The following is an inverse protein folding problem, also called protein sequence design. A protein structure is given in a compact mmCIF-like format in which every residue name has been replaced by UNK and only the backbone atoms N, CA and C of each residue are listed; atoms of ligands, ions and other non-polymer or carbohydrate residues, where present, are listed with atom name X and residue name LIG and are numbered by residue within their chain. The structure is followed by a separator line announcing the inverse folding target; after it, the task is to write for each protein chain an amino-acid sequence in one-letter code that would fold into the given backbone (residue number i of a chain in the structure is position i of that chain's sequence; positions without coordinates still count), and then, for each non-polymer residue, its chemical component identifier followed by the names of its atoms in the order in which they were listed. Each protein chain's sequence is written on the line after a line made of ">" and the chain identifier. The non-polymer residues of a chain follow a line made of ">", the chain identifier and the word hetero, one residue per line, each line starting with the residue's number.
data_IF_874594114599
#
_entry.id   IF_874594114599
#
_cell.length_a   1.000
_cell.length_b   1.000
_cell.length_c   1.000
_cell.angle_alpha   90.00
_cell.angle_beta   90.00
_cell.angle_gamma   90.00
#
_symmetry.space_group_name_H-M   'P 1'
#
loop_
_entity.id
_entity.type
_entity.pdbx_description
1 polymer ?
#
# COMPACT_ATOMS: atom_id res chain seq x y z
N UNK A 1 -18.75 17.61 14.21
CA UNK A 1 -17.30 17.55 13.68
C UNK A 1 -16.57 16.08 13.63
N UNK A 2 -16.61 15.55 12.77
CA UNK A 2 -15.95 13.93 13.17
C UNK A 2 -15.01 14.12 13.85
N UNK A 3 -15.03 13.34 14.95
CA UNK A 3 -13.57 12.86 15.95
C UNK A 3 -12.64 11.80 15.18
N UNK A 4 -11.85 12.26 14.51
CA UNK A 4 -10.54 11.59 13.64
C UNK A 4 -10.29 10.56 14.19
N UNK A 5 -9.95 10.76 15.47
CA UNK A 5 -8.68 9.58 16.78
C UNK A 5 -9.89 8.59 16.80
N UNK A 6 -11.24 8.80 17.46
CA UNK A 6 -12.27 7.85 17.96
C UNK A 6 -12.85 7.16 16.17
N UNK A 7 -13.00 7.64 15.33
CA UNK A 7 -13.27 7.15 13.86
C UNK A 7 -11.99 6.22 13.94
N UNK A 8 -10.54 6.66 14.05
CA UNK A 8 -9.39 6.22 13.52
C UNK A 8 -9.42 4.22 14.16
N UNK A 9 -9.95 4.87 15.62
CA UNK A 9 -10.26 3.52 16.36
C UNK A 9 -11.26 2.32 16.16
N UNK A 10 -12.19 3.47 15.73
CA UNK A 10 -13.32 2.15 15.48
C UNK A 10 -12.92 1.77 13.68
N UNK A 11 -12.55 1.90 12.68
CA UNK A 11 -11.78 1.63 11.96
C UNK A 11 -10.78 0.26 11.90
N UNK A 12 -10.16 0.36 12.98
CA UNK A 12 -9.08 -0.40 13.36
C UNK A 12 -10.00 -1.89 14.45
N UNK A 13 -10.60 -2.09 15.46
CA UNK A 13 -11.31 -2.58 15.93
C UNK A 13 -12.61 -3.55 14.78
N UNK A 14 -13.15 -2.55 13.78
CA UNK A 14 -14.44 -3.11 13.15
C UNK A 14 -14.04 -3.32 11.71
N UNK A 15 -13.05 -2.70 11.02
CA UNK A 15 -12.73 -3.05 9.51
C UNK A 15 -11.49 -4.09 9.51
N UNK A 16 -10.39 -3.55 10.34
CA UNK A 16 -9.29 -4.75 10.60
C UNK A 16 -9.08 -5.67 11.20
N UNK A 17 -9.42 -5.45 12.80
CA UNK A 17 -9.68 -6.76 13.59
C UNK A 17 -10.62 -7.87 12.99
N UNK A 18 -11.75 -7.02 13.12
CA UNK A 18 -13.26 -7.64 13.37
C UNK A 18 -13.54 -8.19 11.48
N UNK A 19 -12.07 -8.19 10.78
CA UNK A 19 -11.90 -9.11 9.79
C UNK A 19 -10.74 -10.15 9.63
N UNK A 20 -10.30 -10.54 10.58
CA UNK A 20 -9.21 -11.62 10.73
C UNK A 20 -8.01 -10.87 10.58
N UNK A 21 -7.55 -9.95 11.16
CA UNK A 21 -6.05 -9.25 10.99
C UNK A 21 -6.01 -9.07 12.86
N UNK A 22 -4.73 -10.45 12.71
CA UNK A 22 -4.50 -10.76 14.34
C UNK A 22 -3.52 -9.95 14.73
N UNK A 23 -2.12 -9.55 13.90
CA UNK A 23 -1.20 -8.67 14.40
C UNK A 23 -0.76 -7.77 15.13
N UNK A 24 -0.57 -8.09 16.26
CA UNK A 24 -0.81 -7.31 17.34
C UNK A 24 0.10 -5.78 16.88
N UNK A 25 1.25 -5.80 16.03
CA UNK A 25 2.32 -4.89 15.42
C UNK A 25 1.49 -4.00 14.76
N UNK A 26 0.67 -4.85 13.45
CA UNK A 26 -0.24 -4.45 12.34
C UNK A 26 -0.98 -3.24 13.37
N UNK A 27 -1.91 -3.58 13.82
CA UNK A 27 -2.86 -3.09 14.96
C UNK A 27 -2.54 -1.88 15.48
N UNK A 28 -1.27 -1.81 16.30
CA UNK A 28 -0.59 -1.03 16.96
C UNK A 28 -0.23 0.08 16.05
N UNK A 29 0.46 -0.04 14.74
CA UNK A 29 0.82 0.60 13.72
C UNK A 29 -0.25 1.39 12.90
N UNK A 30 -1.55 0.99 12.87
CA UNK A 30 -2.71 1.15 12.35
C UNK A 30 -3.25 2.55 13.37
N UNK A 31 -3.50 1.70 14.91
CA UNK A 31 -3.78 3.01 15.48
C UNK A 31 -2.97 4.41 15.59
N UNK A 32 -1.88 3.65 15.57
CA UNK A 32 -0.28 5.07 15.82
C UNK A 32 -0.65 5.86 14.41
N UNK A 33 -0.29 5.56 13.45
CA UNK A 33 -0.34 6.69 12.09
C UNK A 33 -1.67 7.08 11.73
N UNK A 34 -2.00 8.83 12.12
CA UNK A 34 -3.01 9.09 11.22
C UNK A 34 -3.66 9.43 9.53
N UNK A 35 -3.86 8.34 9.26
CA UNK A 35 -4.63 8.49 8.04
C UNK A 35 -4.90 9.39 7.05
N UNK A 36 -5.53 10.15 7.38
CA UNK A 36 -6.28 11.94 7.65
C UNK A 36 -5.00 12.26 7.55
N UNK A 37 -3.53 12.25 7.63
CA UNK A 37 -2.97 13.15 7.47
C UNK A 37 -2.35 12.61 5.66
N UNK A 38 -2.78 11.72 5.45
CA UNK A 38 -1.99 11.45 3.87
C UNK A 38 -3.11 11.07 3.00
N UNK A 39 -4.15 11.87 3.12
CA UNK A 39 -5.25 12.47 1.92
C UNK A 39 -5.49 13.95 2.02
N UNK A 40 -6.17 14.27 0.63
CA UNK A 40 -6.12 15.47 0.33
C UNK A 40 -7.14 16.25 1.72
N UNK A 41 -6.98 17.84 2.06
CA UNK A 41 -7.53 18.05 3.14
C UNK A 41 -9.56 18.44 2.51
N UNK A 42 -10.00 18.14 1.77
CA UNK A 42 -11.24 17.63 1.24
C UNK A 42 -11.81 16.33 1.69
N UNK A 43 -10.67 15.78 1.92
CA UNK A 43 -10.96 14.38 1.89
C UNK A 43 -10.79 13.55 3.20
N UNK A 44 -10.47 14.25 4.35
CA UNK A 44 -9.93 13.89 5.61
C UNK A 44 -11.21 13.07 6.35
N UNK A 45 -12.36 13.83 6.00
CA UNK A 45 -13.32 13.25 7.05
C UNK A 45 -14.29 11.54 6.73
N UNK A 46 -13.17 11.07 5.43
CA UNK A 46 -13.21 9.96 4.58
C UNK A 46 -12.50 9.11 4.60
N UNK A 47 -11.28 9.41 5.09
CA UNK A 47 -9.51 8.73 6.06
C UNK A 47 -10.07 7.68 5.99
N UNK A 48 -11.00 7.25 7.29
CA UNK A 48 -11.47 5.85 7.81
C UNK A 48 -12.54 5.12 7.51
N UNK A 49 -13.11 5.83 6.39
CA UNK A 49 -13.50 4.43 5.71
C UNK A 49 -13.12 3.57 4.62
N UNK A 50 -13.84 2.40 4.62
CA UNK A 50 -12.85 1.30 4.03
C UNK A 50 -13.04 1.08 2.82
N UNK A 51 -12.66 2.44 2.47
CA UNK A 51 -12.45 2.15 0.69
C UNK A 51 -10.46 2.60 0.46
N UNK A 52 -10.76 3.09 -0.80
CA UNK A 52 -9.54 3.48 -1.60
C UNK A 52 -10.18 5.07 -1.69
N UNK A 53 -9.00 6.03 -1.90
CA UNK A 53 -9.45 7.54 -1.77
C UNK A 53 -8.39 8.10 -2.63
N UNK A 54 -8.96 9.24 -3.44
CA UNK A 54 -7.92 9.60 -4.69
C UNK A 54 -7.04 10.41 -3.94
N UNK A 55 -5.91 10.23 -4.73
CA UNK A 55 -4.84 11.09 -4.66
C UNK A 55 -4.43 12.11 -6.15
N UNK A 56 -2.93 12.79 -5.62
CA UNK A 56 -2.60 13.36 -6.55
C UNK A 56 -1.99 12.13 -7.75
N UNK A 57 -1.62 12.88 -9.51
CA UNK A 57 -1.60 11.63 -10.32
C UNK A 57 -2.48 10.78 -10.34
N UNK A 58 -3.77 10.66 -10.28
CA UNK A 58 -4.40 9.51 -10.51
C UNK A 58 -4.61 8.56 -10.00
N UNK A 59 -4.04 8.98 -8.34
CA UNK A 59 -3.33 7.16 -8.48
C UNK A 59 -4.34 7.57 -7.08
N UNK A 60 -4.31 6.31 -5.96
CA UNK A 60 -5.56 6.51 -5.18
C UNK A 60 -4.59 5.74 -3.62
N UNK A 61 -5.24 6.25 -2.33
CA UNK A 61 -4.44 5.84 -1.26
C UNK A 61 -5.14 4.41 -0.88
N UNK A 62 -4.54 3.15 -0.71
CA UNK A 62 -5.14 2.42 -0.57
C UNK A 62 -6.54 2.11 0.45
N UNK A 63 -7.30 1.26 0.50
CA UNK A 63 -7.73 0.97 1.24
C UNK A 63 -7.41 0.37 2.58
N UNK A 64 -7.36 0.96 3.67
CA UNK A 64 -6.86 0.85 5.12
C UNK A 64 -6.79 -1.11 5.83
N UNK A 65 -7.95 -1.31 5.42
CA UNK A 65 -7.77 -3.13 5.59
C UNK A 65 -6.47 -3.46 4.49
N UNK A 66 -7.04 -3.38 3.25
CA UNK A 66 -5.58 -3.93 2.39
C UNK A 66 -4.37 -3.60 2.45
N UNK A 67 -3.93 -2.53 2.81
CA UNK A 67 -2.63 -2.14 3.71
C UNK A 67 -2.32 -3.11 4.60
N UNK A 68 -3.45 -3.05 6.28
CA UNK A 68 -2.83 -4.20 6.94
C UNK A 68 -2.90 -5.33 6.70
N UNK A 69 -3.74 -6.24 5.80
CA UNK A 69 -3.59 -7.75 5.20
C UNK A 69 -2.07 -7.98 4.29
N UNK A 70 -1.78 -6.59 3.95
CA UNK A 70 -0.42 -6.69 3.26
C UNK A 70 0.92 -6.96 4.06
N UNK A 71 -0.11 -5.66 5.27
CA UNK A 71 1.90 -5.61 5.99
C UNK A 71 1.77 -7.24 6.99
N UNK A 72 0.65 -7.38 7.06
CA UNK A 72 0.34 -8.77 7.89
C UNK A 72 0.72 -9.81 7.21
N UNK A 73 0.61 -10.11 5.96
CA UNK A 73 1.21 -10.67 5.28
C UNK A 73 2.66 -10.97 5.14
N UNK A 74 2.87 -9.59 4.93
CA UNK A 74 4.97 -9.59 5.04
C UNK A 74 5.06 -10.00 5.91
N UNK A 75 4.71 -10.29 7.72
CA UNK A 75 5.29 -10.42 8.85
C UNK A 75 6.43 -9.83 9.06
N UNK A 76 6.06 -8.32 9.20
CA UNK A 76 7.35 -7.58 9.45
C UNK A 76 7.85 -7.26 11.05
N UNK A 77 8.67 -7.48 11.22
CA UNK A 77 9.40 -7.16 12.49
C UNK A 77 10.59 -6.06 13.02
N UNK A 78 10.84 -5.44 13.86
CA UNK A 78 11.48 -4.37 14.23
C UNK A 78 12.93 -4.47 13.54
N UNK A 79 13.53 -5.58 13.54
CA UNK A 79 14.21 -5.76 12.74
C UNK A 79 14.84 -5.58 11.41
N UNK A 80 13.62 -5.66 10.73
CA UNK A 80 13.60 -5.75 9.17
C UNK A 80 13.63 -4.53 8.70
N UNK A 81 14.47 -4.89 6.88
CA UNK A 81 14.80 -4.23 6.00
C UNK A 81 13.72 -4.14 5.37
N UNK A 82 12.41 -3.23 4.72
CA UNK A 82 11.68 -3.05 3.95
C UNK A 82 11.70 -2.85 3.09
N UNK A 83 11.54 -3.16 1.89
CA UNK A 83 10.98 -2.36 0.79
C UNK A 83 9.93 -2.49 0.21
N UNK A 84 9.02 -1.02 -0.50
CA UNK A 84 8.00 -0.85 -0.62
C UNK A 84 7.90 -0.14 -2.36
N UNK A 85 6.90 -0.79 -3.10
CA UNK A 85 7.09 0.04 -4.37
C UNK A 85 5.78 0.38 -4.14
N UNK A 86 5.72 1.79 -5.10
CA UNK A 86 4.49 2.55 -5.19
C UNK A 86 4.34 3.08 -3.79
N UNK A 87 4.94 4.77 -3.42
CA UNK A 87 4.73 5.13 -2.09
C UNK A 87 3.23 6.06 -1.90
N UNK A 88 2.73 6.09 -3.09
CA UNK A 88 1.89 7.43 -3.52
C UNK A 88 1.48 8.05 -2.09
N UNK A 89 1.28 8.17 -1.45
CA UNK A 89 1.03 9.39 -0.09
C UNK A 89 2.22 8.89 0.61
N UNK A 90 2.50 7.35 1.05
CA UNK A 90 3.30 7.79 2.17
C UNK A 90 2.61 6.46 2.89
N UNK A 91 1.25 6.36 3.42
CA UNK A 91 0.44 6.15 4.17
C UNK A 91 0.97 4.29 4.47
N UNK A 92 1.36 3.56 3.73
CA UNK A 92 1.70 2.16 3.54
C UNK A 92 3.19 2.07 3.99
N UNK A 93 4.07 2.64 3.54
CA UNK A 93 4.95 3.28 3.80
C UNK A 93 5.40 3.44 5.66
N UNK A 94 4.30 4.46 6.28
CA UNK A 94 4.60 4.98 7.36
C UNK A 94 3.91 3.96 8.36
N UNK A 95 2.75 3.12 7.95
CA UNK A 95 2.51 1.64 8.76
C UNK A 95 3.97 0.68 9.11
N UNK A 96 4.08 0.56 7.57
CA UNK A 96 5.15 -0.63 8.25
C UNK A 96 6.46 -0.35 8.72
N UNK A 97 7.03 0.86 8.93
CA UNK A 97 7.98 2.11 9.37
C UNK A 97 7.70 1.88 10.77
N UNK A 98 6.30 1.82 11.38
CA UNK A 98 6.03 1.58 12.81
C UNK A 98 6.25 0.57 13.68
N UNK A 99 6.37 -0.32 12.36
CA UNK A 99 6.83 -2.20 12.52
C UNK A 99 8.41 -2.17 12.31
N UNK A 100 8.98 -1.63 11.54
CA UNK A 100 10.25 -2.31 10.81
C UNK A 100 11.69 -0.98 11.13
N UNK A 101 12.92 -1.73 11.32
CA UNK A 101 13.58 -0.55 11.43
C UNK A 101 13.83 -0.24 10.44
N UNK A 102 13.71 0.14 8.95
CA UNK A 102 14.07 0.82 7.97
C UNK A 102 12.93 0.59 6.73
N UNK A 103 12.89 1.86 6.28
CA UNK A 103 11.65 1.36 5.20
C UNK A 103 12.17 2.14 3.86
N UNK A 104 12.74 1.50 3.03
CA UNK A 104 13.20 2.17 1.90
C UNK A 104 11.82 2.40 0.64
N UNK A 105 11.34 3.28 0.07
CA UNK A 105 9.87 3.29 -0.83
C UNK A 105 10.08 3.93 -2.18
N UNK A 106 9.92 3.43 -2.69
CA UNK A 106 10.03 3.56 -4.48
C UNK A 106 9.00 4.11 -5.13
N UNK A 107 8.70 5.48 -5.71
CA UNK A 107 8.19 6.45 -6.46
C UNK A 107 8.14 6.69 -7.54
N UNK A 108 7.69 6.36 -8.86
CA UNK A 108 7.85 6.74 -9.97
C UNK A 108 7.18 8.35 -10.30
N UNK A 109 6.23 8.78 -9.84
CA UNK A 109 5.72 10.20 -9.85
C UNK A 109 6.41 11.21 -8.93
N UNK A 110 7.24 11.84 -9.94
CA UNK A 110 8.10 12.77 -8.96
C UNK A 110 7.56 13.87 -7.48
N UNK A 111 6.17 13.93 -7.80
CA UNK A 111 5.02 15.16 -7.23
C UNK A 111 4.61 14.56 -6.21
N UNK A 112 4.45 13.02 -5.95
CA UNK A 112 3.81 12.11 -5.23
C UNK A 112 5.00 12.10 -3.83
N UNK A 113 6.26 11.57 -4.64
CA UNK A 113 7.38 11.38 -4.02
C UNK A 113 7.62 12.44 -2.95
N UNK A 114 7.76 14.00 -3.90
CA UNK A 114 7.91 15.36 -2.75
C UNK A 114 7.11 15.01 -1.55
N UNK A 115 5.89 14.71 -1.85
CA UNK A 115 4.86 14.75 -1.13
C UNK A 115 4.75 14.23 0.11
N UNK A 116 4.97 12.96 -0.56
CA UNK A 116 5.22 11.69 0.83
C UNK A 116 6.22 11.89 1.36
N UNK A 117 7.60 12.63 1.00
CA UNK A 117 8.60 12.94 1.80
C UNK A 117 8.26 14.15 2.77
N UNK A 118 7.43 15.05 2.55
CA UNK A 118 7.13 16.04 3.35
C UNK A 118 6.25 15.89 4.49
N UNK A 119 5.32 15.10 4.25
CA UNK A 119 4.26 13.94 5.07
C UNK A 119 5.21 13.34 6.26
N UNK A 120 5.93 12.86 5.53
CA UNK A 120 6.34 11.62 6.74
C UNK A 120 7.61 12.36 7.75
N UNK A 121 7.71 13.76 7.31
CA UNK A 121 9.16 14.67 7.80
C UNK A 121 8.28 15.47 8.63
N UNK A 122 6.56 16.19 8.44
CA UNK A 122 5.98 16.39 9.63
C UNK A 122 5.48 15.81 10.61
N UNK A 123 5.27 14.44 10.25
CA UNK A 123 4.87 13.57 11.34
C UNK A 123 5.97 12.92 12.19
N UNK A 124 7.45 13.54 11.59
CA UNK A 124 8.39 12.96 12.60
C UNK A 124 9.02 11.37 12.33
N UNK A 125 8.54 10.92 11.30
CA UNK A 125 8.84 9.54 10.70
C UNK A 125 10.38 9.64 9.65
N UNK A 126 11.11 9.02 10.53
CA UNK A 126 12.64 9.26 10.08
C UNK A 126 13.28 8.03 9.59
N UNK A 127 12.44 7.00 10.22
CA UNK A 127 12.93 5.63 9.58
C UNK A 127 12.54 5.05 8.12
N UNK A 128 11.97 6.07 7.27
CA UNK A 128 11.38 6.18 5.69
C UNK A 128 12.82 6.96 4.65
N UNK A 129 13.34 6.36 3.69
CA UNK A 129 13.75 6.61 3.24
C UNK A 129 12.62 6.74 1.28
N UNK A 130 12.87 7.84 0.71
CA UNK A 130 11.24 8.04 -0.74
C UNK A 130 12.38 8.38 -1.35
N UNK A 131 12.97 7.31 -2.37
CA UNK A 131 13.21 7.26 -3.81
C UNK A 131 12.22 7.44 -4.93
N UNK A 132 12.91 8.06 -5.89
CA UNK A 132 11.86 8.49 -7.14
C UNK A 132 12.90 8.08 -7.85
N UNK A 133 11.90 7.21 -8.86
CA UNK A 133 12.27 6.16 -10.45
C UNK A 133 11.29 5.18 -10.49
N UNK A 134 11.90 4.01 -11.34
CA UNK A 134 10.95 3.03 -11.88
C UNK A 134 11.10 1.63 -10.83
N UNK A 135 10.30 1.36 -10.20
CA UNK A 135 9.82 0.39 -8.96
C UNK A 135 10.30 -1.11 -9.37
N UNK A 136 10.07 -1.39 -10.88
CA UNK A 136 10.09 -2.60 -11.12
C UNK A 136 11.32 -2.97 -11.09
N UNK A 137 12.29 -2.32 -11.16
CA UNK A 137 13.89 -2.72 -10.85
C UNK A 137 13.94 -2.76 -9.40
N UNK A 138 13.11 -2.43 -8.36
CA UNK A 138 13.41 -2.26 -6.93
C UNK A 138 14.19 -1.66 -6.28
N UNK A 139 15.26 -1.72 -5.15
CA UNK A 139 16.28 -1.13 -4.96
C UNK A 139 17.58 -1.81 -5.15
N UNK A 140 18.61 -1.73 -5.31
CA UNK A 140 19.74 -2.83 -5.58
C UNK A 140 20.40 -2.20 -4.25
N UNK A 141 20.79 -1.13 -4.26
CA UNK A 141 21.58 -0.48 -3.38
C UNK A 141 21.25 -0.55 -1.98
N UNK A 142 20.14 -0.93 -1.52
CA UNK A 142 19.29 -1.17 -0.16
C UNK A 142 19.25 -3.04 0.29
N UNK A 143 19.54 -3.82 -0.86
CA UNK A 143 19.49 -4.95 -0.82
C UNK A 143 20.81 -5.26 0.19
N UNK A 144 20.45 -7.06 0.73
CA UNK A 144 19.10 -7.46 0.95
C UNK A 144 17.70 -7.07 1.63
N UNK A 145 16.53 -6.96 0.97
CA UNK A 145 15.36 -6.87 1.82
C UNK A 145 14.85 -8.27 2.54
N UNK A 146 14.34 -7.75 4.51
CA UNK A 146 13.68 -8.81 4.71
C UNK A 146 12.08 -9.05 4.42
N UNK A 147 11.47 -8.25 3.75
CA UNK A 147 10.22 -8.08 3.01
C UNK A 147 10.61 -6.93 2.09
N UNK A 148 9.45 -7.50 0.73
CA UNK A 148 9.03 -5.83 -0.21
C UNK A 148 7.65 -6.46 0.05
N UNK A 149 6.99 -5.48 -0.69
CA UNK A 149 5.55 -5.34 -0.75
C UNK A 149 5.12 -4.08 -2.12
N UNK A 150 4.28 -4.32 -2.99
CA UNK A 150 4.24 -3.28 -3.66
C UNK A 150 2.31 -3.05 -3.73
N UNK A 151 2.13 -1.23 -3.59
CA UNK A 151 1.15 -0.97 -3.20
C UNK A 151 0.52 -0.55 -4.83
N UNK A 152 1.07 -1.38 -6.03
CA UNK A 152 0.57 -1.09 -7.43
C UNK A 152 0.91 -2.88 -7.93
N UNK A 153 -0.07 -3.45 -8.97
CA UNK A 153 -0.36 -4.81 -9.23
C UNK A 153 0.22 -4.86 -11.24
N UNK A 154 1.30 -5.81 -10.96
CA UNK A 154 1.89 -6.20 -12.13
C UNK A 154 1.16 -7.25 -13.08
N UNK A 155 1.92 -7.81 -14.12
CA UNK A 155 1.54 -9.07 -14.97
C UNK A 155 1.77 -9.98 -14.02
N UNK A 156 3.18 -10.09 -13.68
CA UNK A 156 3.97 -11.08 -12.66
C UNK A 156 4.63 -10.46 -11.68
N UNK A 157 5.39 -11.54 -11.21
CA UNK A 157 6.59 -10.68 -10.12
C UNK A 157 7.98 -10.19 -10.61
N UNK A 158 8.12 -9.23 -10.73
CA UNK A 158 9.59 -8.54 -11.63
C UNK A 158 10.27 -9.60 -10.95
N UNK A 159 11.50 -10.07 -11.47
CA UNK A 159 12.68 -10.99 -11.15
C UNK A 159 13.50 -10.07 -10.33
N UNK A 160 14.24 -9.08 -10.49
CA UNK A 160 14.97 -8.28 -9.19
C UNK A 160 14.20 -8.13 -8.60
N UNK A 161 12.92 -7.96 -7.96
CA UNK A 161 12.47 -8.29 -6.48
C UNK A 161 12.80 -9.54 -6.27
N UNK A 162 12.90 -10.67 -6.77
CA UNK A 162 12.90 -11.85 -5.95
C UNK A 162 14.70 -11.93 -5.85
N UNK A 163 15.56 -11.12 -6.40
CA UNK A 163 16.86 -11.45 -6.28
C UNK A 163 17.07 -10.83 -5.05
N UNK A 164 16.44 -9.52 -5.02
CA UNK A 164 16.84 -8.77 -4.27
C UNK A 164 16.45 -9.04 -2.50
N UNK A 165 15.40 -9.85 -2.56
CA UNK A 165 14.99 -10.38 -0.84
C UNK A 165 16.23 -10.90 -0.44
N UNK A 166 15.94 -11.22 1.00
CA UNK A 166 16.62 -11.64 2.06
C UNK A 166 16.42 -13.81 1.74
N UNK A 167 17.22 -14.30 2.28
CA UNK A 167 16.95 -15.77 2.55
C UNK A 167 15.80 -16.03 3.31
N UNK A 168 14.25 -16.23 3.54
CA UNK A 168 13.43 -16.15 4.41
C UNK A 168 12.75 -15.03 4.12
N UNK A 169 12.63 -14.14 3.22
CA UNK A 169 12.24 -12.70 3.03
C UNK A 169 10.51 -13.09 2.13
N UNK A 170 10.25 -12.45 2.42
CA UNK A 170 8.99 -12.25 2.20
C UNK A 170 8.66 -10.94 1.12
N UNK A 171 7.56 -11.66 -0.28
CA UNK A 171 7.15 -10.55 -0.78
C UNK A 171 5.88 -10.83 -1.03
N UNK A 172 5.04 -9.56 -1.23
CA UNK A 172 3.94 -9.53 -1.56
C UNK A 172 3.05 -8.46 -2.56
N UNK A 173 2.72 -8.72 -3.38
CA UNK A 173 2.36 -8.63 -4.50
C UNK A 173 0.90 -8.66 -5.41
N UNK A 174 -0.02 -7.31 -5.42
CA UNK A 174 -0.71 -7.65 -6.31
C UNK A 174 -0.46 -8.77 -7.86
N UNK A 175 -0.90 -9.44 -8.63
CA UNK A 175 -0.11 -10.14 -9.46
C UNK A 175 -1.93 -9.91 -10.47
N UNK A 176 -1.42 -9.88 -11.75
CA UNK A 176 -2.78 -10.26 -12.54
C UNK A 176 -2.81 -10.27 -14.41
N UNK A 177 -2.71 -11.33 -15.09
CA UNK A 177 -2.55 -11.14 -16.24
C UNK A 177 -3.52 -10.23 -17.31
N UNK A 178 -5.17 -9.58 -16.37
CA UNK A 178 -5.41 -8.55 -16.62
C UNK A 178 -5.44 -6.96 -15.79
N UNK A 179 -5.53 -6.10 -15.90
CA UNK A 179 -4.88 -4.76 -15.54
C UNK A 179 -5.86 -5.16 -13.81
N UNK A 180 -7.06 -5.10 -13.81
CA UNK A 180 -8.14 -4.96 -12.80
C UNK A 180 -8.53 -6.39 -12.22
N UNK A 181 -8.18 -7.44 -12.76
CA UNK A 181 -8.05 -8.57 -12.21
C UNK A 181 -6.52 -9.72 -11.50
N UNK A 182 -6.58 -9.02 -10.13
CA UNK A 182 -5.36 -9.32 -9.55
C UNK A 182 -5.74 -10.17 -8.43
N UNK A 183 -5.26 -11.10 -8.27
CA UNK A 183 -4.48 -11.70 -7.12
C UNK A 183 -3.24 -11.01 -6.07
N UNK A 184 -3.74 -11.19 -4.60
CA UNK A 184 -2.81 -11.22 -4.17
C UNK A 184 -1.81 -12.19 -3.97
N UNK A 185 -0.25 -12.13 -4.19
CA UNK A 185 0.59 -13.12 -4.39
C UNK A 185 1.38 -12.89 -2.72
N UNK A 186 2.10 -13.92 -2.00
CA UNK A 186 2.89 -14.04 -1.51
C UNK A 186 4.47 -14.89 -2.00
N UNK A 187 5.20 -14.25 -2.22
CA UNK A 187 6.56 -15.42 -2.18
C UNK A 187 7.56 -15.17 -0.81
N UNK A 188 7.88 -16.02 -0.75
CA UNK A 188 8.98 -16.61 0.37
C UNK A 188 10.50 -17.23 -0.54
N UNK A 189 11.69 -16.39 -0.14
CA UNK A 189 12.52 -17.05 -0.61
C UNK A 189 13.17 -17.67 0.00
N UNK A 190 13.63 -19.43 -0.52
CA UNK A 190 13.62 -20.33 0.59
C UNK A 190 15.18 -20.74 0.56
N UNK A 191 15.61 -20.65 -1.02
CA UNK A 191 17.42 -20.94 -0.86
C UNK A 191 17.63 -19.43 -2.16
N UNK A 192 18.55 -19.78 -2.42
CA UNK A 192 19.32 -18.78 -3.61
C UNK A 192 18.54 -18.68 -4.91
N UNK A 193 17.89 -20.02 -5.15
CA UNK A 193 17.07 -20.05 -6.39
C UNK A 193 15.62 -20.92 -6.30
N UNK A 194 15.11 -20.88 -4.96
CA UNK A 194 13.66 -21.53 -4.93
C UNK A 194 12.82 -20.45 -3.80
N UNK A 195 11.84 -20.31 -4.36
CA UNK A 195 10.99 -19.91 -3.48
C UNK A 195 9.47 -20.13 -3.74
N UNK A 196 8.78 -20.32 -2.54
CA UNK A 196 7.35 -20.83 -2.33
C UNK A 196 6.46 -19.76 -2.78
N UNK A 197 5.75 -20.00 -3.95
CA UNK A 197 4.35 -18.64 -3.98
C UNK A 197 3.04 -19.13 -3.65
N UNK A 198 2.37 -18.76 -2.95
CA UNK A 198 0.53 -18.84 -2.79
C UNK A 198 0.07 -17.39 -2.88
N UNK A 199 -1.38 -17.80 -3.66
CA UNK A 199 -1.96 -16.88 -3.69
C UNK A 199 -2.94 -16.80 -2.15
N UNK A 200 -3.32 -15.38 -2.03
CA UNK A 200 -4.24 -14.69 -0.41
C UNK A 200 -4.81 -14.15 -1.05
N UNK A 201 -5.71 -14.41 -2.20
CA UNK A 201 -6.87 -13.96 -2.22
C UNK A 201 -7.13 -12.81 -3.51
N UNK A 202 -8.46 -12.08 -3.93
CA UNK A 202 -8.49 -11.32 -5.32
C UNK A 202 -8.36 -9.90 -4.57
N UNK A 203 -7.91 -8.71 -5.26
CA UNK A 203 -7.67 -7.48 -5.04
C UNK A 203 -7.61 -6.93 -6.16
N UNK A 204 -7.59 -5.67 -6.27
CA UNK A 204 -7.55 -4.70 -7.63
C UNK A 204 -6.66 -3.46 -6.95
N UNK A 205 -5.79 -3.01 -7.67
CA UNK A 205 -4.81 -2.12 -7.01
C UNK A 205 -4.42 -1.07 -8.61
N UNK A 206 -4.11 -0.11 -8.77
CA UNK A 206 -3.18 0.66 -10.22
C UNK A 206 -2.26 -0.02 -10.73
N UNK A 207 -2.13 -0.03 -12.12
CA UNK A 207 -1.37 -0.66 -12.56
C UNK A 207 0.13 -0.59 -11.98
N UNK A 208 0.99 -1.26 -11.94
CA UNK A 208 2.70 -1.26 -11.83
C UNK A 208 3.37 -1.29 -13.00
N UNK A 209 3.60 0.52 -13.34
CA UNK A 209 4.08 1.10 -14.84
C UNK A 209 5.61 1.29 -14.58
N UNK A 210 5.80 0.34 -15.72
CA UNK A 210 7.96 0.62 -15.74
C UNK A 210 8.05 -0.96 -16.70
N UNK A 211 9.50 -0.91 -16.57
CA UNK A 211 10.53 -1.48 -17.79
C UNK A 211 9.56 -2.88 -17.60
N UNK A 212 9.58 -3.39 -16.24
CA UNK A 212 9.03 -4.61 -16.14
C UNK A 212 7.69 -4.91 -15.27
N UNK A 213 6.51 -4.20 -15.66
CA UNK A 213 5.63 -3.86 -15.46
C UNK A 213 4.58 -3.54 -16.89
N UNK A 214 3.70 -2.87 -16.54
CA UNK A 214 2.95 -2.76 -17.38
C UNK A 214 3.23 -1.35 -18.50
N UNK A 215 3.57 -1.60 -19.62
CA UNK A 215 3.63 -0.41 -20.99
C UNK A 215 2.85 0.96 -19.98
N UNK A 216 3.12 2.15 -20.42
CA UNK A 216 2.47 3.33 -19.88
C UNK A 216 1.39 3.84 -21.07
N UNK A 217 1.73 3.62 -21.87
CA UNK A 217 0.59 3.80 -23.35
C UNK A 217 -0.84 2.86 -23.47
N UNK A 218 -0.29 1.58 -22.45
CA UNK A 218 -1.45 0.69 -22.24
C UNK A 218 -2.29 1.17 -21.22
N UNK A 219 -2.05 2.11 -19.99
CA UNK A 219 -2.74 2.42 -19.12
C UNK A 219 -3.50 3.55 -19.29
N UNK A 220 -3.08 4.40 -20.24
CA UNK A 220 -4.02 5.65 -20.79
C UNK A 220 -4.84 5.73 -21.90
N UNK A 221 -5.20 4.29 -21.95
CA UNK A 221 -6.59 4.23 -23.02
C UNK A 221 -7.80 3.23 -21.96
N UNK A 222 -7.39 3.18 -20.87
CA UNK A 222 -8.49 2.54 -19.83
C UNK A 222 -8.29 2.68 -18.87
N UNK A 223 -8.75 4.59 -18.51
CA UNK A 223 -8.69 4.79 -17.05
C UNK A 223 -9.74 4.20 -16.22
N UNK A 224 -9.35 3.73 -15.04
CA UNK A 224 -10.11 3.33 -13.42
C UNK A 224 -10.90 4.19 -13.93
N UNK A 225 -12.80 3.05 -13.93
CA UNK A 225 -14.03 4.37 -13.39
C UNK A 225 -13.76 4.54 -12.20
N UNK A 226 -13.87 6.03 -12.13
CA UNK A 226 -13.57 6.27 -10.77
C UNK A 226 -14.78 6.32 -10.59
N UNK A 227 -14.93 5.42 -9.00
CA UNK A 227 -16.28 5.20 -8.23
C UNK A 227 -16.91 6.15 -8.42
N UNK A 228 -18.20 6.58 -9.02
CA UNK A 228 -18.97 7.94 -8.89
C UNK A 228 -18.61 8.04 -6.98
N UNK A 229 -18.63 9.33 -6.88
CA UNK A 229 -18.70 10.05 -5.45
C UNK A 229 -20.41 9.35 -5.16
N UNK A 230 -20.39 8.92 -4.06
CA UNK A 230 -21.34 8.74 -3.14
C UNK A 230 -22.77 9.49 -3.55
N UNK A 231 -23.55 9.47 -4.31
CA UNK A 231 -24.88 10.06 -4.57
C UNK A 231 -25.83 9.89 -3.46
N UNK A 232 -25.82 11.76 -2.84
CA UNK A 232 -26.68 12.25 -1.56
C UNK A 232 -27.86 11.35 -2.04
N UNK A 233 -28.27 10.01 -0.80
CA UNK A 233 -29.45 9.47 -1.27
C UNK A 233 -30.44 10.05 0.27
N UNK A 234 -30.91 11.25 -1.00
CA UNK A 234 -32.37 11.89 -0.88
C UNK A 234 -32.99 11.32 0.20
N UNK A 235 -33.79 11.82 1.49
CA UNK A 235 -34.16 11.48 2.38
C UNK A 235 -35.87 11.57 1.42
N UNK A 236 -36.59 10.69 1.13
CA UNK A 236 -37.83 10.94 0.77
C UNK A 236 -38.69 11.82 2.35
N UNK A 237 -39.34 12.74 1.86
CA UNK A 237 -40.26 12.90 2.85
C UNK A 237 -41.07 11.88 3.42
N UNK A 238 -41.52 11.64 4.79
CA UNK A 238 -42.92 11.32 5.52
C UNK A 238 -44.11 11.65 4.89
N UNK A 239 -44.97 11.38 4.42
CA UNK A 239 -46.34 11.62 4.57
C UNK A 239 -47.21 10.43 4.84
N UNK A 240 -48.01 11.57 6.02
CA UNK A 240 -49.21 10.75 6.95
C UNK A 240 -48.91 9.32 7.73
#
# INVERSE_FOLDING_TARGET
>A
MTNLPEARELMVERQIAGRSIGDPNVLAAMRRVPREEFVPAHLREFAYDDTPLPIAEQQTISQPYIVARMIEAAQLRPGDRVLEIGTGSGYAAAIAAAIAAHVDTVERHAALAQSARETLARLGIDNVTVHTGDGTHGLPEGAPYDAIFASAGGPHVPRAWREQLALGGRLIMPVGHERYHQRLVKVVRRTEHDYDERTLGAVMFVPLIGDDGWPAEDVMLDPPAVADSPTQHARAPDDL
#
